data_IF_909503461282
#
_entry.id   IF_909503461282
#
_cell.length_a   1.000
_cell.length_b   1.000
_cell.length_c   1.000
_cell.angle_alpha   90.00
_cell.angle_beta   90.00
_cell.angle_gamma   90.00
#
_symmetry.space_group_name_H-M   'P 1'
#
loop_
_entity.id
_entity.type
_entity.pdbx_description
1 polymer ?
2 polymer ?
3 polymer ?
4 non-polymer ?
5 non-polymer ?
6 water ?
#
loop_
_entity_poly.entity_id
_entity_poly.type
_entity_poly.pdbx_seq_one_letter_code
_entity_poly.pdbx_strand_id
2 'polyribonucleotide' 'A(A2M)GCGCCAGAACU' ?
3 'polyribonucleotide' '(GTP)GCACCAUUGCACUCCGGUGCCAGUUGACGAGGUGGGGUUUAUCGAGAUUUCGGCGGAUGACUCCCGGUUGUUCAUCACAACCGCAAGCUUUUACUUAAAUCAUUAAGGUGACUUAGUGGACAAAGGUGAAAGUGUGAUGA' ?
#
# COMPACT_ATOMS: atom_id res chain seq x y z
N UNK A 7 -40.09 51.39 31.88
CA UNK A 7 -40.91 50.87 30.74
C UNK A 7 -40.08 49.95 29.85
N UNK A 8 -39.57 50.49 28.72
CA UNK A 8 -38.74 49.73 27.78
C UNK A 8 -37.47 49.16 28.41
N UNK A 9 -37.00 48.03 27.89
CA UNK A 9 -35.86 47.32 28.47
C UNK A 9 -34.97 46.68 27.41
N UNK A 10 -33.68 46.53 27.73
CA UNK A 10 -32.70 45.85 26.88
C UNK A 10 -33.18 44.45 26.50
N UNK A 11 -33.71 43.74 27.49
CA UNK A 11 -34.22 42.39 27.30
C UNK A 11 -35.73 42.43 27.02
N UNK A 12 -36.16 41.63 26.04
CA UNK A 12 -37.57 41.50 25.72
C UNK A 12 -38.10 40.12 26.14
N UNK A 13 -39.36 40.09 26.57
CA UNK A 13 -40.04 38.86 26.99
C UNK A 13 -40.95 38.36 25.88
N UNK A 14 -40.72 37.11 25.46
CA UNK A 14 -41.53 36.50 24.41
C UNK A 14 -42.28 35.29 24.97
N UNK A 15 -43.61 35.32 24.87
CA UNK A 15 -44.43 34.17 25.23
C UNK A 15 -45.40 33.76 24.12
N UNK A 16 -46.26 32.79 24.43
CA UNK A 16 -47.16 32.15 23.47
C UNK A 16 -46.41 31.45 22.33
N UNK A 17 -45.23 30.91 22.68
CA UNK A 17 -44.45 30.12 21.73
C UNK A 17 -44.82 28.65 21.83
N UNK A 18 -44.53 27.91 20.76
CA UNK A 18 -44.82 26.48 20.71
C UNK A 18 -43.92 25.71 21.67
N UNK A 19 -44.55 25.07 22.66
CA UNK A 19 -43.83 24.39 23.75
C UNK A 19 -43.20 23.06 23.33
N UNK A 20 -43.65 22.51 22.21
CA UNK A 20 -43.16 21.22 21.69
C UNK A 20 -41.73 21.30 21.16
N UNK A 21 -41.32 22.50 20.75
CA UNK A 21 -40.01 22.70 20.13
C UNK A 21 -38.89 22.72 21.18
N UNK A 22 -37.85 21.94 20.92
CA UNK A 22 -36.72 21.76 21.84
C UNK A 22 -35.90 23.03 22.09
N UNK A 23 -35.12 22.99 23.18
CA UNK A 23 -34.38 24.15 23.70
C UNK A 23 -33.44 24.79 22.69
N UNK A 24 -32.54 23.98 22.11
CA UNK A 24 -31.49 24.47 21.23
C UNK A 24 -32.03 24.98 19.88
N UNK A 25 -32.98 24.26 19.29
CA UNK A 25 -33.59 24.63 18.01
C UNK A 25 -34.26 26.00 18.07
N UNK A 26 -35.12 26.19 19.07
CA UNK A 26 -35.86 27.44 19.26
C UNK A 26 -34.94 28.63 19.49
N UNK A 27 -33.87 28.39 20.25
CA UNK A 27 -32.87 29.41 20.52
C UNK A 27 -32.20 29.88 19.21
N UNK A 28 -31.87 28.93 18.35
CA UNK A 28 -31.30 29.23 17.03
C UNK A 28 -32.33 29.80 16.07
N UNK A 29 -33.57 29.37 16.22
CA UNK A 29 -34.68 29.82 15.36
C UNK A 29 -35.10 31.24 15.68
N UNK A 30 -34.98 31.63 16.95
CA UNK A 30 -35.32 32.99 17.37
C UNK A 30 -34.17 33.95 17.10
N UNK A 31 -32.96 33.42 16.94
CA UNK A 31 -31.82 34.22 16.55
C UNK A 31 -31.83 34.49 15.05
N UNK A 32 -32.61 33.69 14.32
CA UNK A 32 -32.79 33.83 12.88
C UNK A 32 -33.56 35.09 12.51
N UNK A 33 -34.43 35.54 13.41
CA UNK A 33 -35.33 36.67 13.14
C UNK A 33 -34.92 37.96 13.84
N UNK A 34 -34.47 37.86 15.08
CA UNK A 34 -34.14 39.03 15.90
C UNK A 34 -32.71 39.52 15.71
N UNK A 35 -32.01 38.94 14.74
CA UNK A 35 -30.64 39.34 14.44
C UNK A 35 -30.57 40.64 13.63
N UNK A 36 -31.60 40.90 12.83
CA UNK A 36 -31.66 42.08 11.97
C UNK A 36 -31.86 43.40 12.72
N UNK A 37 -32.56 43.34 13.85
CA UNK A 37 -32.89 44.52 14.65
C UNK A 37 -31.68 45.08 15.38
N UNK A 38 -30.67 44.23 15.57
CA UNK A 38 -29.45 44.58 16.29
C UNK A 38 -28.78 43.32 16.79
N UNK A 39 -27.63 43.48 17.43
CA UNK A 39 -26.90 42.33 17.96
C UNK A 39 -27.55 41.79 19.24
N UNK A 40 -27.56 40.47 19.36
CA UNK A 40 -28.10 39.79 20.53
C UNK A 40 -26.95 39.25 21.37
N UNK A 41 -27.08 39.34 22.68
CA UNK A 41 -26.04 38.86 23.60
C UNK A 41 -26.26 37.42 24.06
N UNK A 42 -27.50 37.10 24.45
CA UNK A 42 -27.87 35.75 24.87
C UNK A 42 -29.37 35.56 24.85
N UNK A 43 -29.84 34.48 24.23
CA UNK A 43 -31.25 34.10 24.26
C UNK A 43 -31.44 32.97 25.28
N UNK A 44 -32.18 33.26 26.34
CA UNK A 44 -32.45 32.29 27.40
C UNK A 44 -33.72 31.51 27.11
N UNK A 45 -33.58 30.18 27.04
CA UNK A 45 -34.71 29.28 26.75
C UNK A 45 -34.76 28.16 27.78
N UNK A 46 -35.94 27.96 28.37
CA UNK A 46 -36.16 26.89 29.35
C UNK A 46 -37.49 26.19 29.06
N UNK A 47 -37.52 24.88 29.32
CA UNK A 47 -38.71 24.06 29.01
C UNK A 47 -39.40 23.54 30.28
N UNK A 48 -39.07 24.13 31.43
CA UNK A 48 -39.67 23.76 32.73
C UNK A 48 -41.15 24.14 32.82
N UNK A 49 -41.76 23.87 33.98
CA UNK A 49 -43.18 24.16 34.20
C UNK A 49 -43.52 25.65 34.11
N UNK A 50 -42.73 26.49 34.79
CA UNK A 50 -42.99 27.93 34.85
C UNK A 50 -42.32 28.73 33.72
N UNK A 51 -41.43 28.10 32.97
CA UNK A 51 -40.63 28.84 31.98
C UNK A 51 -40.78 28.37 30.52
N UNK A 52 -41.64 27.37 30.28
CA UNK A 52 -41.85 26.86 28.92
C UNK A 52 -42.70 27.80 28.06
N UNK A 53 -42.50 27.72 26.74
CA UNK A 53 -43.18 28.58 25.78
C UNK A 53 -42.84 30.05 25.99
N UNK A 54 -41.63 30.29 26.50
CA UNK A 54 -41.16 31.64 26.85
C UNK A 54 -39.73 31.86 26.36
N UNK A 55 -39.38 33.13 26.16
CA UNK A 55 -38.04 33.49 25.70
C UNK A 55 -37.60 34.87 26.18
N UNK A 56 -36.34 34.96 26.58
CA UNK A 56 -35.73 36.24 26.95
C UNK A 56 -34.57 36.54 26.01
N UNK A 57 -34.72 37.60 25.22
CA UNK A 57 -33.71 38.00 24.24
C UNK A 57 -33.02 39.29 24.69
N UNK A 58 -31.71 39.21 24.90
CA UNK A 58 -30.93 40.36 25.37
C UNK A 58 -30.36 41.17 24.21
N UNK A 59 -30.90 42.36 23.99
CA UNK A 59 -30.40 43.29 22.98
C UNK A 59 -29.45 44.30 23.61
N UNK A 60 -28.29 44.49 22.99
CA UNK A 60 -27.28 45.42 23.49
C UNK A 60 -27.73 46.88 23.35
N UNK A 61 -28.55 47.15 22.35
CA UNK A 61 -29.18 48.46 22.19
C UNK A 61 -30.65 48.39 22.60
N UNK A 62 -31.11 49.42 23.31
CA UNK A 62 -32.51 49.49 23.74
C UNK A 62 -33.42 49.72 22.54
N UNK A 63 -32.94 50.51 21.58
CA UNK A 63 -33.65 50.80 20.34
C UNK A 63 -33.86 49.54 19.50
N UNK A 64 -32.93 48.59 19.62
CA UNK A 64 -33.04 47.29 18.95
C UNK A 64 -34.21 46.48 19.52
N UNK A 65 -34.39 46.55 20.83
CA UNK A 65 -35.47 45.85 21.52
C UNK A 65 -36.85 46.45 21.22
N UNK A 66 -36.88 47.75 20.91
CA UNK A 66 -38.11 48.46 20.62
C UNK A 66 -38.64 48.10 19.23
N UNK A 67 -37.76 48.14 18.22
CA UNK A 67 -38.12 47.78 16.86
C UNK A 67 -38.51 46.30 16.72
N UNK A 68 -37.91 45.46 17.56
CA UNK A 68 -38.22 44.04 17.62
C UNK A 68 -39.66 43.81 18.08
N UNK A 69 -40.07 44.53 19.12
CA UNK A 69 -41.44 44.44 19.65
C UNK A 69 -42.46 45.00 18.66
N UNK A 70 -42.10 46.10 18.01
CA UNK A 70 -43.00 46.76 17.05
C UNK A 70 -43.26 45.91 15.81
N UNK A 71 -42.27 45.12 15.40
CA UNK A 71 -42.34 44.36 14.16
C UNK A 71 -42.78 42.91 14.35
N UNK A 72 -42.21 42.24 15.35
CA UNK A 72 -42.46 40.81 15.56
C UNK A 72 -43.67 40.50 16.44
N UNK A 73 -44.38 41.55 16.88
CA UNK A 73 -45.62 41.36 17.63
C UNK A 73 -46.66 40.67 16.74
N UNK A 74 -47.28 39.62 17.28
CA UNK A 74 -48.33 38.89 16.57
C UNK A 74 -47.85 37.95 15.48
N UNK A 75 -46.54 37.94 15.23
CA UNK A 75 -45.95 37.15 14.15
C UNK A 75 -46.09 35.64 14.39
N UNK A 76 -46.57 34.90 13.38
CA UNK A 76 -46.73 33.45 13.49
C UNK A 76 -45.40 32.72 13.43
N UNK A 77 -45.00 32.17 14.58
CA UNK A 77 -43.75 31.45 14.73
C UNK A 77 -44.05 30.06 15.28
N UNK A 78 -43.68 29.03 14.51
CA UNK A 78 -44.03 27.63 14.80
C UNK A 78 -45.53 27.44 14.98
N UNK A 79 -46.30 27.91 14.00
CA UNK A 79 -47.77 27.84 13.99
C UNK A 79 -48.47 28.78 14.99
N UNK A 80 -47.69 29.35 15.91
CA UNK A 80 -48.23 30.18 16.99
C UNK A 80 -47.86 31.66 16.85
N UNK A 81 -48.86 32.56 17.00
CA UNK A 81 -48.61 33.99 16.98
C UNK A 81 -47.85 34.45 18.23
N UNK A 82 -46.85 35.31 18.03
CA UNK A 82 -45.97 35.73 19.12
C UNK A 82 -46.55 36.86 19.97
N UNK A 83 -46.33 36.78 21.28
CA UNK A 83 -46.71 37.82 22.21
C UNK A 83 -45.45 38.36 22.89
N UNK A 84 -45.12 39.62 22.61
CA UNK A 84 -43.87 40.20 23.10
C UNK A 84 -44.09 41.44 23.97
N UNK A 85 -43.50 41.42 25.16
CA UNK A 85 -43.51 42.55 26.08
C UNK A 85 -42.09 42.86 26.54
N UNK A 86 -41.89 44.04 27.13
CA UNK A 86 -40.62 44.38 27.76
C UNK A 86 -40.47 43.61 29.07
N UNK A 87 -39.23 43.27 29.42
CA UNK A 87 -38.94 42.57 30.65
C UNK A 87 -39.18 43.48 31.87
N UNK A 88 -39.58 42.87 32.98
CA UNK A 88 -39.86 43.60 34.22
C UNK A 88 -38.60 44.29 34.75
N UNK A 89 -37.52 43.52 34.89
CA UNK A 89 -36.24 44.06 35.34
C UNK A 89 -35.14 43.78 34.31
N UNK A 90 -34.02 44.49 34.44
CA UNK A 90 -32.83 44.26 33.62
C UNK A 90 -32.23 42.87 33.89
N UNK A 91 -31.73 42.23 32.83
CA UNK A 91 -31.09 40.92 32.94
C UNK A 91 -29.72 40.97 33.63
N UNK A 92 -29.18 39.79 33.95
CA UNK A 92 -27.94 39.67 34.71
C UNK A 92 -26.65 39.99 33.95
N UNK A 93 -26.74 40.13 32.62
CA UNK A 93 -25.56 40.46 31.81
C UNK A 93 -25.43 41.97 31.56
N UNK A 94 -26.55 42.68 31.62
CA UNK A 94 -26.56 44.14 31.42
C UNK A 94 -26.52 44.90 32.75
N UNK A 95 -27.26 44.40 33.74
CA UNK A 95 -27.30 45.02 35.08
C UNK A 95 -25.94 44.95 35.78
N UNK A 96 -25.33 43.76 35.77
CA UNK A 96 -24.00 43.56 36.34
C UNK A 96 -23.02 43.06 35.29
N UNK D 7 -45.66 30.53 -14.29
CA UNK D 7 -46.88 30.00 -13.63
C UNK D 7 -46.60 29.55 -12.19
N UNK D 8 -47.63 29.55 -11.33
CA UNK D 8 -47.51 29.11 -9.93
C UNK D 8 -47.21 27.62 -9.82
N UNK D 9 -46.50 27.25 -8.76
CA UNK D 9 -46.05 25.88 -8.56
C UNK D 9 -46.15 25.47 -7.10
N UNK D 10 -46.30 24.18 -6.85
CA UNK D 10 -46.31 23.62 -5.49
C UNK D 10 -45.07 24.04 -4.71
N UNK D 11 -43.94 24.12 -5.42
CA UNK D 11 -42.65 24.43 -4.81
C UNK D 11 -42.31 25.91 -4.94
N UNK D 12 -41.83 26.49 -3.84
CA UNK D 12 -41.28 27.84 -3.87
C UNK D 12 -39.76 27.82 -3.78
N UNK D 13 -39.13 28.48 -4.74
CA UNK D 13 -37.69 28.68 -4.75
C UNK D 13 -37.36 29.95 -3.98
N UNK D 14 -36.43 29.84 -3.05
CA UNK D 14 -35.99 30.97 -2.24
C UNK D 14 -34.50 31.21 -2.48
N UNK D 15 -34.11 32.48 -2.60
CA UNK D 15 -32.69 32.84 -2.69
C UNK D 15 -32.34 34.05 -1.83
N UNK D 16 -31.05 34.42 -1.84
CA UNK D 16 -30.50 35.48 -1.00
C UNK D 16 -30.50 35.14 0.50
N UNK D 17 -30.37 33.85 0.81
CA UNK D 17 -30.23 33.40 2.18
C UNK D 17 -28.81 33.62 2.67
N UNK D 18 -28.62 33.72 3.97
CA UNK D 18 -27.31 33.82 4.57
C UNK D 18 -26.55 32.50 4.36
N UNK D 19 -25.45 32.58 3.62
CA UNK D 19 -24.65 31.41 3.26
C UNK D 19 -23.82 30.87 4.43
N UNK D 20 -23.68 31.67 5.49
CA UNK D 20 -22.88 31.29 6.65
C UNK D 20 -23.56 30.29 7.59
N UNK D 21 -24.86 30.07 7.39
CA UNK D 21 -25.64 29.18 8.27
C UNK D 21 -25.66 27.74 7.76
N UNK D 22 -25.41 26.80 8.69
CA UNK D 22 -25.27 25.39 8.32
C UNK D 22 -26.58 24.73 7.85
N UNK D 23 -26.44 23.64 7.12
CA UNK D 23 -27.52 22.98 6.37
C UNK D 23 -28.78 22.67 7.18
N UNK D 24 -28.61 21.93 8.27
CA UNK D 24 -29.76 21.47 9.06
C UNK D 24 -30.43 22.60 9.82
N UNK D 25 -29.64 23.57 10.27
CA UNK D 25 -30.16 24.74 10.99
C UNK D 25 -31.04 25.59 10.07
N UNK D 26 -30.55 25.83 8.84
CA UNK D 26 -31.31 26.56 7.84
C UNK D 26 -32.59 25.82 7.44
N UNK D 27 -32.48 24.50 7.33
CA UNK D 27 -33.61 23.64 6.96
C UNK D 27 -34.74 23.71 8.01
N UNK D 28 -34.37 23.82 9.27
CA UNK D 28 -35.35 23.86 10.37
C UNK D 28 -35.92 25.26 10.60
N UNK D 29 -35.06 26.27 10.53
CA UNK D 29 -35.47 27.67 10.72
C UNK D 29 -36.45 28.14 9.66
N UNK D 30 -36.38 27.55 8.48
CA UNK D 30 -37.33 27.83 7.40
C UNK D 30 -38.69 27.17 7.67
N UNK D 31 -38.67 26.01 8.33
CA UNK D 31 -39.91 25.33 8.69
C UNK D 31 -40.65 26.07 9.81
N UNK D 32 -39.90 26.71 10.69
CA UNK D 32 -40.45 27.51 11.79
C UNK D 32 -41.47 28.54 11.30
N UNK D 33 -41.20 29.15 10.15
CA UNK D 33 -42.05 30.19 9.59
C UNK D 33 -43.06 29.66 8.57
N UNK D 34 -42.58 28.87 7.62
CA UNK D 34 -43.42 28.42 6.49
C UNK D 34 -44.46 27.36 6.84
N UNK D 35 -44.39 26.81 8.06
CA UNK D 35 -45.34 25.79 8.50
C UNK D 35 -46.76 26.32 8.67
N UNK D 36 -46.88 27.61 8.95
CA UNK D 36 -48.19 28.24 9.14
C UNK D 36 -49.05 28.24 7.88
N UNK D 37 -48.42 28.37 6.72
CA UNK D 37 -49.13 28.48 5.44
C UNK D 37 -49.75 27.16 4.96
N UNK D 38 -49.31 26.05 5.55
CA UNK D 38 -49.78 24.71 5.18
C UNK D 38 -48.78 23.63 5.58
N UNK D 39 -48.98 22.42 5.05
CA UNK D 39 -48.06 21.32 5.35
C UNK D 39 -46.89 21.27 4.37
N UNK D 40 -45.70 21.06 4.91
CA UNK D 40 -44.46 21.00 4.13
C UNK D 40 -43.97 19.56 4.03
N UNK D 41 -43.76 19.09 2.80
CA UNK D 41 -43.32 17.72 2.55
C UNK D 41 -41.83 17.51 2.79
N UNK D 42 -41.02 18.51 2.41
CA UNK D 42 -39.57 18.51 2.65
C UNK D 42 -38.97 19.84 2.22
N UNK D 43 -37.89 20.25 2.88
CA UNK D 43 -37.19 21.50 2.54
C UNK D 43 -35.79 21.21 2.02
N UNK D 44 -35.62 21.36 0.70
CA UNK D 44 -34.35 21.02 0.05
C UNK D 44 -33.31 22.12 0.15
N UNK D 45 -32.17 21.80 0.77
CA UNK D 45 -31.07 22.75 0.95
C UNK D 45 -29.72 22.08 0.62
N UNK D 46 -28.95 22.72 -0.25
CA UNK D 46 -27.61 22.25 -0.59
C UNK D 46 -26.60 23.39 -0.49
N UNK D 47 -25.45 23.13 0.11
CA UNK D 47 -24.46 24.18 0.35
C UNK D 47 -23.25 24.09 -0.59
N UNK D 48 -23.45 23.45 -1.73
CA UNK D 48 -22.47 23.42 -2.82
C UNK D 48 -22.36 24.81 -3.46
N UNK D 49 -21.38 24.98 -4.34
CA UNK D 49 -21.15 26.28 -5.00
C UNK D 49 -22.39 26.79 -5.73
N UNK D 50 -22.97 25.94 -6.57
CA UNK D 50 -24.11 26.30 -7.40
C UNK D 50 -25.44 26.37 -6.64
N UNK D 51 -25.47 25.86 -5.42
CA UNK D 51 -26.74 25.76 -4.68
C UNK D 51 -26.85 26.57 -3.39
N UNK D 52 -25.73 27.11 -2.90
CA UNK D 52 -25.71 27.85 -1.64
C UNK D 52 -26.56 29.12 -1.68
N UNK D 53 -27.05 29.53 -0.51
CA UNK D 53 -27.89 30.72 -0.39
C UNK D 53 -29.27 30.53 -0.98
N UNK D 54 -29.64 29.29 -1.25
CA UNK D 54 -30.92 28.95 -1.87
C UNK D 54 -31.60 27.81 -1.13
N UNK D 55 -32.91 27.73 -1.27
CA UNK D 55 -33.72 26.67 -0.67
C UNK D 55 -34.97 26.38 -1.48
N UNK D 56 -35.49 25.16 -1.34
CA UNK D 56 -36.75 24.79 -1.94
C UNK D 56 -37.68 24.28 -0.85
N UNK D 57 -38.84 24.91 -0.72
CA UNK D 57 -39.86 24.49 0.24
C UNK D 57 -41.02 23.82 -0.50
N UNK D 58 -41.37 22.62 -0.06
CA UNK D 58 -42.39 21.82 -0.76
C UNK D 58 -43.73 21.76 -0.01
N UNK D 59 -44.67 22.59 -0.46
CA UNK D 59 -46.04 22.59 0.06
C UNK D 59 -46.92 21.63 -0.75
N UNK D 60 -47.84 20.96 -0.07
CA UNK D 60 -48.74 19.99 -0.73
C UNK D 60 -49.79 20.67 -1.61
N UNK D 61 -50.29 21.83 -1.17
CA UNK D 61 -51.26 22.60 -1.93
C UNK D 61 -50.64 23.91 -2.41
N UNK D 62 -50.93 24.26 -3.67
CA UNK D 62 -50.41 25.49 -4.28
C UNK D 62 -50.85 26.73 -3.49
N UNK D 63 -52.07 26.66 -2.95
CA UNK D 63 -52.62 27.70 -2.07
C UNK D 63 -51.64 28.11 -0.96
N UNK D 64 -50.93 27.13 -0.41
CA UNK D 64 -49.94 27.38 0.64
C UNK D 64 -48.69 28.09 0.10
N UNK D 65 -48.21 27.63 -1.05
CA UNK D 65 -47.05 28.22 -1.71
C UNK D 65 -47.36 29.62 -2.24
N UNK D 66 -48.56 29.80 -2.76
CA UNK D 66 -49.03 31.10 -3.25
C UNK D 66 -49.01 32.12 -2.11
N UNK D 67 -49.53 31.72 -0.96
CA UNK D 67 -49.66 32.60 0.20
C UNK D 67 -48.33 32.88 0.91
N UNK D 68 -47.44 31.90 0.92
CA UNK D 68 -46.12 32.04 1.52
C UNK D 68 -45.25 33.02 0.75
N UNK D 69 -45.36 32.98 -0.58
CA UNK D 69 -44.62 33.87 -1.47
C UNK D 69 -45.02 35.33 -1.24
N UNK D 70 -46.33 35.56 -1.21
CA UNK D 70 -46.89 36.91 -1.13
C UNK D 70 -46.69 37.55 0.24
N UNK D 71 -46.68 36.73 1.29
CA UNK D 71 -46.55 37.21 2.66
C UNK D 71 -45.10 37.35 3.10
N UNK D 72 -44.28 36.35 2.77
CA UNK D 72 -42.90 36.28 3.25
C UNK D 72 -41.86 36.94 2.34
N UNK D 73 -42.32 37.48 1.21
CA UNK D 73 -41.45 38.18 0.26
C UNK D 73 -40.62 39.26 0.97
N UNK D 74 -39.32 39.28 0.69
CA UNK D 74 -38.41 40.30 1.23
C UNK D 74 -38.23 40.28 2.73
N UNK D 75 -38.65 39.20 3.37
CA UNK D 75 -38.58 39.05 4.83
C UNK D 75 -37.14 38.91 5.31
N UNK D 76 -36.71 39.81 6.22
CA UNK D 76 -35.36 39.71 6.77
C UNK D 76 -35.19 38.44 7.58
N UNK D 77 -34.37 37.53 7.05
CA UNK D 77 -34.14 36.23 7.65
C UNK D 77 -32.64 35.99 7.71
N UNK D 78 -32.13 35.85 8.94
CA UNK D 78 -30.69 35.81 9.19
C UNK D 78 -29.99 37.04 8.61
N UNK D 79 -30.46 38.22 9.01
CA UNK D 79 -29.93 39.52 8.55
C UNK D 79 -30.11 39.78 7.05
N UNK D 80 -30.73 38.84 6.34
CA UNK D 80 -30.85 38.93 4.89
C UNK D 80 -32.30 38.81 4.40
N UNK D 81 -32.82 39.89 3.79
CA UNK D 81 -34.17 39.89 3.22
C UNK D 81 -34.29 38.87 2.11
N UNK D 82 -35.31 38.01 2.21
CA UNK D 82 -35.50 36.90 1.29
C UNK D 82 -35.94 37.34 -0.10
N UNK D 83 -36.04 36.37 -1.01
CA UNK D 83 -36.49 36.63 -2.37
C UNK D 83 -37.15 35.35 -2.88
N UNK D 84 -38.48 35.33 -2.88
CA UNK D 84 -39.22 34.10 -3.17
C UNK D 84 -39.82 34.09 -4.57
N UNK D 85 -39.56 33.01 -5.29
CA UNK D 85 -40.16 32.76 -6.60
C UNK D 85 -40.80 31.38 -6.63
N UNK D 86 -41.70 31.16 -7.58
CA UNK D 86 -42.23 29.82 -7.83
C UNK D 86 -41.16 28.99 -8.53
N UNK D 87 -41.18 27.68 -8.29
CA UNK D 87 -40.28 26.76 -8.97
C UNK D 87 -40.59 26.74 -10.47
N UNK D 88 -39.53 26.74 -11.28
CA UNK D 88 -39.67 26.70 -12.72
C UNK D 88 -40.41 25.44 -13.18
N UNK D 89 -40.06 24.31 -12.55
CA UNK D 89 -40.74 23.03 -12.81
C UNK D 89 -41.11 22.35 -11.49
N UNK D 90 -41.89 21.27 -11.60
CA UNK D 90 -42.30 20.49 -10.43
C UNK D 90 -41.14 19.74 -9.80
N UNK D 91 -41.19 19.56 -8.49
CA UNK D 91 -40.23 18.73 -7.77
C UNK D 91 -40.50 17.25 -8.08
N UNK D 92 -39.55 16.37 -7.73
CA UNK D 92 -39.69 14.95 -7.97
C UNK D 92 -40.91 14.35 -7.28
N UNK D 93 -41.08 14.67 -6.00
CA UNK D 93 -42.20 14.18 -5.20
C UNK D 93 -43.57 14.59 -5.77
N UNK D 94 -43.64 15.81 -6.30
CA UNK D 94 -44.86 16.33 -6.92
C UNK D 94 -45.10 15.70 -8.30
N UNK D 95 -44.02 15.55 -9.08
CA UNK D 95 -44.11 14.97 -10.43
C UNK D 95 -44.41 13.48 -10.42
N UNK D 96 -43.86 12.77 -9.43
CA UNK D 96 -44.07 11.32 -9.28
C UNK D 96 -43.81 10.87 -7.85
N UNK G 7 23.19 -51.52 2.11
CA UNK G 7 24.65 -51.33 1.89
C UNK G 7 24.89 -50.44 0.67
N UNK G 8 24.99 -51.05 -0.53
CA UNK G 8 25.20 -50.33 -1.79
C UNK G 8 23.98 -49.54 -2.25
N UNK G 9 24.21 -48.57 -3.14
CA UNK G 9 23.17 -47.67 -3.63
C UNK G 9 23.57 -47.07 -4.97
N UNK G 10 22.57 -46.78 -5.83
CA UNK G 10 22.79 -46.12 -7.12
C UNK G 10 23.36 -44.72 -6.94
N UNK G 11 22.90 -44.03 -5.90
CA UNK G 11 23.33 -42.68 -5.57
C UNK G 11 24.42 -42.71 -4.52
N UNK G 12 25.46 -41.89 -4.71
CA UNK G 12 26.53 -41.74 -3.73
C UNK G 12 26.48 -40.39 -3.03
N UNK G 13 26.55 -40.42 -1.71
CA UNK G 13 26.54 -39.22 -0.89
C UNK G 13 27.95 -38.64 -0.73
N UNK G 14 28.20 -37.52 -1.38
CA UNK G 14 29.48 -36.83 -1.29
C UNK G 14 29.34 -35.62 -0.35
N UNK G 15 30.19 -35.56 0.66
CA UNK G 15 30.28 -34.36 1.50
C UNK G 15 31.72 -33.83 1.59
N UNK G 16 31.98 -32.91 2.51
CA UNK G 16 33.28 -32.25 2.66
C UNK G 16 33.75 -31.60 1.35
N UNK G 17 32.85 -30.84 0.74
CA UNK G 17 33.13 -30.09 -0.49
C UNK G 17 33.25 -28.61 -0.17
N UNK G 18 33.97 -27.87 -1.02
CA UNK G 18 34.16 -26.44 -0.81
C UNK G 18 32.89 -25.63 -1.04
N UNK G 19 32.45 -24.94 0.01
CA UNK G 19 31.20 -24.20 0.01
C UNK G 19 31.26 -22.89 -0.78
N UNK G 20 32.47 -22.36 -0.94
CA UNK G 20 32.67 -21.08 -1.64
C UNK G 20 32.40 -21.15 -3.15
N UNK G 21 32.22 -22.36 -3.67
CA UNK G 21 31.94 -22.57 -5.10
C UNK G 21 30.43 -22.62 -5.36
N UNK G 22 29.99 -21.91 -6.40
CA UNK G 22 28.57 -21.79 -6.73
C UNK G 22 27.93 -23.05 -7.34
N UNK G 23 26.60 -23.12 -7.20
CA UNK G 23 25.78 -24.29 -7.54
C UNK G 23 26.06 -24.92 -8.91
N UNK G 24 26.04 -24.09 -9.96
CA UNK G 24 26.22 -24.58 -11.32
C UNK G 24 27.66 -25.06 -11.56
N UNK G 25 28.62 -24.25 -11.13
CA UNK G 25 30.04 -24.55 -11.27
C UNK G 25 30.38 -25.90 -10.62
N UNK G 26 29.96 -26.07 -9.37
CA UNK G 26 30.18 -27.30 -8.60
C UNK G 26 29.56 -28.52 -9.29
N UNK G 27 28.38 -28.32 -9.91
CA UNK G 27 27.68 -29.36 -10.64
C UNK G 27 28.47 -29.82 -11.88
N UNK G 28 29.01 -28.86 -12.63
CA UNK G 28 29.77 -29.15 -13.86
C UNK G 28 31.13 -29.76 -13.55
N UNK G 29 31.76 -29.31 -12.47
CA UNK G 29 33.07 -29.80 -12.05
C UNK G 29 33.01 -31.23 -11.51
N UNK G 30 31.89 -31.59 -10.89
CA UNK G 30 31.68 -32.94 -10.37
C UNK G 30 31.42 -33.93 -11.48
N UNK G 31 30.73 -33.49 -12.54
CA UNK G 31 30.44 -34.34 -13.70
C UNK G 31 31.69 -34.61 -14.55
N UNK G 32 32.68 -33.72 -14.41
CA UNK G 32 33.95 -33.83 -15.12
C UNK G 32 34.74 -35.09 -14.73
N UNK G 33 34.66 -35.47 -13.47
CA UNK G 33 35.47 -36.57 -12.92
C UNK G 33 34.69 -37.88 -12.81
N UNK G 34 33.41 -37.81 -12.45
CA UNK G 34 32.61 -39.01 -12.24
C UNK G 34 32.02 -39.60 -13.53
N UNK G 35 32.48 -39.12 -14.68
CA UNK G 35 32.01 -39.59 -15.98
C UNK G 35 32.56 -40.96 -16.36
N UNK G 36 33.73 -41.31 -15.82
CA UNK G 36 34.43 -42.54 -16.17
C UNK G 36 33.78 -43.81 -15.62
N UNK G 37 33.23 -43.71 -14.40
CA UNK G 37 32.71 -44.89 -13.69
C UNK G 37 31.43 -45.45 -14.31
N UNK G 38 30.58 -44.56 -14.83
CA UNK G 38 29.35 -44.93 -15.53
C UNK G 38 28.63 -43.71 -16.07
N UNK G 39 27.34 -43.86 -16.38
CA UNK G 39 26.53 -42.73 -16.81
C UNK G 39 25.73 -42.15 -15.64
N UNK G 40 25.88 -40.85 -15.42
CA UNK G 40 25.21 -40.14 -14.34
C UNK G 40 23.86 -39.60 -14.83
N UNK G 41 22.81 -39.90 -14.08
CA UNK G 41 21.46 -39.42 -14.40
C UNK G 41 21.32 -37.94 -14.09
N UNK G 42 21.66 -37.55 -12.87
CA UNK G 42 21.69 -36.15 -12.45
C UNK G 42 22.52 -35.96 -11.19
N UNK G 43 22.98 -34.74 -10.94
CA UNK G 43 23.76 -34.41 -9.75
C UNK G 43 23.03 -33.34 -8.94
N UNK G 44 22.77 -33.63 -7.67
CA UNK G 44 22.09 -32.70 -6.77
C UNK G 44 23.05 -31.84 -5.98
N UNK G 45 22.90 -30.52 -6.10
CA UNK G 45 23.71 -29.55 -5.36
C UNK G 45 22.82 -28.44 -4.79
N UNK G 46 22.91 -28.27 -3.47
CA UNK G 46 22.17 -27.22 -2.77
C UNK G 46 23.09 -26.44 -1.84
N UNK G 47 22.81 -25.16 -1.68
CA UNK G 47 23.67 -24.27 -0.89
C UNK G 47 23.03 -23.83 0.43
N UNK G 48 21.95 -24.50 0.83
CA UNK G 48 21.25 -24.20 2.08
C UNK G 48 22.07 -24.64 3.30
N UNK G 49 21.67 -24.19 4.48
CA UNK G 49 22.39 -24.46 5.74
C UNK G 49 22.64 -25.95 5.99
N UNK G 50 21.60 -26.76 5.80
CA UNK G 50 21.69 -28.19 6.05
C UNK G 50 22.17 -29.01 4.85
N UNK G 51 22.38 -28.36 3.71
CA UNK G 51 22.75 -29.08 2.49
C UNK G 51 24.01 -28.56 1.76
N UNK G 52 24.65 -27.53 2.33
CA UNK G 52 25.87 -26.99 1.76
C UNK G 52 27.07 -27.91 1.97
N UNK G 53 27.98 -27.91 0.99
CA UNK G 53 29.18 -28.77 1.02
C UNK G 53 28.85 -30.24 0.80
N UNK G 54 27.73 -30.49 0.12
CA UNK G 54 27.25 -31.85 -0.12
C UNK G 54 26.75 -32.02 -1.55
N UNK G 55 26.90 -33.24 -2.08
CA UNK G 55 26.42 -33.56 -3.42
C UNK G 55 25.96 -35.01 -3.54
N UNK G 56 24.82 -35.21 -4.20
CA UNK G 56 24.31 -36.54 -4.49
C UNK G 56 24.49 -36.84 -5.97
N UNK G 57 25.35 -37.82 -6.27
CA UNK G 57 25.62 -38.21 -7.65
C UNK G 57 24.90 -39.54 -7.95
N UNK G 58 23.89 -39.46 -8.81
CA UNK G 58 23.05 -40.61 -9.13
C UNK G 58 23.55 -41.35 -10.38
N UNK G 59 24.17 -42.51 -10.16
CA UNK G 59 24.60 -43.39 -11.24
C UNK G 59 23.46 -44.32 -11.65
N UNK G 60 23.44 -44.68 -12.94
CA UNK G 60 22.43 -45.58 -13.47
C UNK G 60 22.68 -47.03 -13.06
N UNK G 61 23.96 -47.37 -12.85
CA UNK G 61 24.34 -48.70 -12.39
C UNK G 61 25.04 -48.64 -11.04
N UNK G 62 24.82 -49.67 -10.22
CA UNK G 62 25.39 -49.75 -8.87
C UNK G 62 26.92 -49.89 -8.92
N UNK G 63 27.41 -50.72 -9.84
CA UNK G 63 28.85 -50.95 -10.01
C UNK G 63 29.62 -49.65 -10.28
N UNK G 64 29.00 -48.76 -11.05
CA UNK G 64 29.54 -47.43 -11.32
C UNK G 64 29.69 -46.65 -10.01
N UNK G 65 28.64 -46.66 -9.20
CA UNK G 65 28.63 -46.01 -7.89
C UNK G 65 29.50 -46.72 -6.87
N UNK G 66 29.72 -48.02 -7.08
CA UNK G 66 30.62 -48.82 -6.24
C UNK G 66 32.07 -48.43 -6.51
N UNK G 67 32.42 -48.32 -7.78
CA UNK G 67 33.78 -47.98 -8.20
C UNK G 67 34.14 -46.51 -7.94
N UNK G 68 33.16 -45.63 -8.13
CA UNK G 68 33.33 -44.19 -7.85
C UNK G 68 33.68 -43.95 -6.39
N UNK G 69 32.91 -44.57 -5.50
CA UNK G 69 33.15 -44.51 -4.06
C UNK G 69 34.55 -44.97 -3.70
N UNK G 70 34.93 -46.16 -4.20
CA UNK G 70 36.24 -46.77 -3.91
C UNK G 70 37.42 -45.92 -4.37
N UNK G 71 37.30 -45.36 -5.58
CA UNK G 71 38.40 -44.63 -6.21
C UNK G 71 38.54 -43.18 -5.74
N UNK G 72 37.41 -42.47 -5.63
CA UNK G 72 37.44 -41.03 -5.34
C UNK G 72 37.40 -40.70 -3.84
N UNK G 73 37.51 -41.73 -3.00
CA UNK G 73 37.50 -41.56 -1.56
C UNK G 73 38.74 -40.81 -1.06
N UNK G 74 38.54 -39.56 -0.66
CA UNK G 74 39.62 -38.72 -0.12
C UNK G 74 40.29 -37.83 -1.14
N UNK G 75 39.74 -37.78 -2.35
CA UNK G 75 40.30 -37.01 -3.46
C UNK G 75 40.16 -35.51 -3.24
N UNK G 76 41.28 -34.76 -3.36
CA UNK G 76 41.26 -33.31 -3.19
C UNK G 76 40.50 -32.63 -4.33
N UNK G 77 39.37 -32.01 -3.99
CA UNK G 77 38.48 -31.38 -4.94
C UNK G 77 38.13 -29.99 -4.42
N UNK G 78 38.66 -28.97 -5.09
CA UNK G 78 38.56 -27.57 -4.65
C UNK G 78 39.20 -27.36 -3.25
N UNK G 79 40.50 -27.62 -3.18
CA UNK G 79 41.31 -27.42 -1.96
C UNK G 79 41.04 -28.41 -0.81
N UNK G 80 39.98 -29.22 -0.93
CA UNK G 80 39.55 -30.10 0.17
C UNK G 80 39.23 -31.54 -0.28
N UNK G 81 39.70 -32.54 0.50
CA UNK G 81 39.43 -33.96 0.22
C UNK G 81 37.96 -34.33 0.38
N UNK G 82 37.50 -35.29 -0.43
CA UNK G 82 36.09 -35.69 -0.45
C UNK G 82 35.80 -36.84 0.51
N UNK G 83 34.61 -36.82 1.10
CA UNK G 83 34.13 -37.91 1.92
C UNK G 83 32.90 -38.52 1.24
N UNK G 84 33.01 -39.79 0.83
CA UNK G 84 31.96 -40.43 0.06
C UNK G 84 31.35 -41.65 0.78
N UNK G 85 30.03 -41.61 0.95
CA UNK G 85 29.27 -42.73 1.49
C UNK G 85 28.19 -43.13 0.49
N UNK G 86 27.57 -44.29 0.69
CA UNK G 86 26.40 -44.67 -0.09
C UNK G 86 25.18 -43.90 0.43
N UNK G 87 24.19 -43.71 -0.42
CA UNK G 87 22.94 -43.07 -0.01
C UNK G 87 22.14 -44.04 0.87
N UNK G 88 21.65 -43.54 2.00
CA UNK G 88 20.88 -44.34 2.96
C UNK G 88 19.63 -44.92 2.32
N UNK G 89 18.94 -44.11 1.51
CA UNK G 89 17.80 -44.54 0.72
C UNK G 89 17.98 -44.14 -0.74
N UNK G 90 17.28 -44.83 -1.64
CA UNK G 90 17.34 -44.54 -3.06
C UNK G 90 16.77 -43.16 -3.39
N UNK G 91 17.26 -42.57 -4.48
CA UNK G 91 16.75 -41.29 -4.97
C UNK G 91 15.38 -41.45 -5.61
N UNK G 92 14.67 -40.33 -5.76
CA UNK G 92 13.32 -40.32 -6.35
C UNK G 92 13.26 -40.89 -7.76
N UNK G 93 14.35 -40.75 -8.51
CA UNK G 93 14.44 -41.20 -9.90
C UNK G 93 14.65 -42.72 -10.00
N UNK G 94 15.36 -43.30 -9.04
CA UNK G 94 15.66 -44.73 -9.02
C UNK G 94 14.44 -45.55 -8.58
N UNK G 95 13.95 -45.27 -7.37
CA UNK G 95 12.81 -45.98 -6.80
C UNK G 95 11.52 -45.75 -7.60
N UNK G 96 11.12 -44.48 -7.72
CA UNK G 96 9.92 -44.10 -8.46
C UNK G 96 10.26 -43.57 -9.85
N UNK J 7 63.18 -30.10 -21.05
CA UNK J 7 63.20 -30.48 -19.61
C UNK J 7 61.95 -29.99 -18.89
N UNK J 8 62.07 -29.62 -17.59
CA UNK J 8 60.97 -29.11 -16.78
C UNK J 8 60.60 -27.66 -17.10
N UNK J 9 59.39 -27.25 -16.70
CA UNK J 9 58.89 -25.89 -16.90
C UNK J 9 57.83 -25.50 -15.86
N UNK J 10 57.71 -24.19 -15.61
CA UNK J 10 56.68 -23.63 -14.73
C UNK J 10 55.27 -23.93 -15.24
N UNK J 11 55.09 -23.81 -16.55
CA UNK J 11 53.80 -24.06 -17.20
C UNK J 11 53.77 -25.48 -17.76
N UNK J 12 52.65 -26.16 -17.54
CA UNK J 12 52.46 -27.51 -18.08
C UNK J 12 51.45 -27.57 -19.21
N UNK J 13 51.85 -28.20 -20.30
CA UNK J 13 50.99 -28.37 -21.47
C UNK J 13 50.13 -29.63 -21.33
N UNK J 14 48.82 -29.43 -21.23
CA UNK J 14 47.87 -30.53 -21.08
C UNK J 14 47.02 -30.67 -22.33
N UNK J 15 46.99 -31.88 -22.91
CA UNK J 15 46.14 -32.14 -24.07
C UNK J 15 45.32 -33.45 -23.98
N UNK J 16 44.76 -33.87 -25.11
CA UNK J 16 43.73 -34.91 -25.20
C UNK J 16 42.47 -34.55 -24.40
N UNK J 17 42.11 -33.27 -24.43
CA UNK J 17 40.96 -32.76 -23.70
C UNK J 17 39.69 -32.77 -24.55
N UNK J 18 38.55 -32.82 -23.87
CA UNK J 18 37.24 -32.88 -24.53
C UNK J 18 36.85 -31.50 -25.10
N UNK J 19 36.70 -31.46 -26.43
CA UNK J 19 36.44 -30.22 -27.16
C UNK J 19 35.01 -29.70 -26.99
N UNK J 20 34.13 -30.53 -26.46
CA UNK J 20 32.72 -30.19 -26.28
C UNK J 20 32.49 -29.21 -25.11
N UNK J 21 33.50 -29.06 -24.25
CA UNK J 21 33.41 -28.20 -23.07
C UNK J 21 33.84 -26.77 -23.39
N UNK J 22 33.04 -25.82 -22.94
CA UNK J 22 33.30 -24.38 -23.17
C UNK J 22 34.50 -23.85 -22.40
N UNK J 23 34.97 -22.66 -22.82
CA UNK J 23 36.23 -22.07 -22.35
C UNK J 23 36.34 -21.90 -20.83
N UNK J 24 35.33 -21.24 -20.23
CA UNK J 24 35.39 -20.87 -18.82
C UNK J 24 35.17 -22.05 -17.87
N UNK J 25 34.30 -22.97 -18.28
CA UNK J 25 34.01 -24.19 -17.52
C UNK J 25 35.27 -25.06 -17.37
N UNK J 26 35.98 -25.25 -18.48
CA UNK J 26 37.25 -25.97 -18.50
C UNK J 26 38.33 -25.19 -17.76
N UNK J 27 38.25 -23.86 -17.83
CA UNK J 27 39.17 -22.97 -17.12
C UNK J 27 38.94 -23.03 -15.61
N UNK J 28 37.81 -23.62 -15.21
CA UNK J 28 37.48 -23.76 -13.78
C UNK J 28 37.63 -25.20 -13.28
N UNK J 29 37.28 -26.16 -14.13
CA UNK J 29 37.28 -27.58 -13.76
C UNK J 29 38.68 -28.15 -13.51
N UNK J 30 39.69 -27.57 -14.14
CA UNK J 30 41.07 -27.96 -13.89
C UNK J 30 41.65 -27.20 -12.70
N UNK J 31 41.08 -26.05 -12.40
CA UNK J 31 41.43 -25.30 -11.20
C UNK J 31 40.87 -26.01 -9.97
N UNK J 32 39.82 -26.81 -10.19
CA UNK J 32 39.21 -27.62 -9.13
C UNK J 32 40.16 -28.69 -8.60
N UNK J 33 41.04 -29.19 -9.47
CA UNK J 33 41.94 -30.28 -9.13
C UNK J 33 43.35 -29.78 -8.86
N UNK J 34 43.93 -29.04 -9.81
CA UNK J 34 45.32 -28.60 -9.75
C UNK J 34 45.62 -27.59 -8.63
N UNK J 35 44.62 -27.26 -7.82
CA UNK J 35 44.78 -26.36 -6.69
C UNK J 35 45.49 -27.01 -5.47
N UNK J 36 45.52 -28.35 -5.46
CA UNK J 36 46.21 -29.08 -4.39
C UNK J 36 47.73 -29.10 -4.54
N UNK J 37 48.19 -29.11 -5.80
CA UNK J 37 49.61 -29.19 -6.13
C UNK J 37 50.34 -27.89 -5.82
N UNK J 38 49.66 -26.78 -6.07
CA UNK J 38 50.19 -25.45 -5.79
C UNK J 38 49.23 -24.34 -6.18
N UNK J 39 49.67 -23.10 -5.99
CA UNK J 39 48.88 -21.94 -6.39
C UNK J 39 48.94 -21.70 -7.90
N UNK J 40 47.77 -21.71 -8.55
CA UNK J 40 47.66 -21.52 -9.98
C UNK J 40 47.67 -20.02 -10.30
N UNK J 41 48.61 -19.62 -11.16
CA UNK J 41 48.70 -18.23 -11.61
C UNK J 41 47.66 -17.92 -12.69
N UNK J 42 47.59 -18.78 -13.72
CA UNK J 42 46.63 -18.61 -14.80
C UNK J 42 46.39 -19.92 -15.57
N UNK J 43 45.17 -20.08 -16.06
CA UNK J 43 44.82 -21.18 -16.95
C UNK J 43 44.37 -20.60 -18.29
N UNK J 44 45.05 -20.99 -19.37
CA UNK J 44 44.83 -20.43 -20.69
C UNK J 44 44.19 -21.44 -21.63
N UNK J 45 42.95 -21.17 -22.03
CA UNK J 45 42.18 -22.08 -22.88
C UNK J 45 41.71 -21.37 -24.15
N UNK J 46 41.95 -22.01 -25.30
CA UNK J 46 41.44 -21.55 -26.59
C UNK J 46 40.75 -22.69 -27.33
N UNK J 47 39.64 -22.37 -27.97
CA UNK J 47 38.87 -23.38 -28.71
C UNK J 47 39.18 -23.34 -30.22
N UNK J 48 40.28 -22.69 -30.58
CA UNK J 48 40.72 -22.57 -31.98
C UNK J 48 41.13 -23.91 -32.57
N UNK J 49 41.11 -24.00 -33.89
CA UNK J 49 41.44 -25.23 -34.62
C UNK J 49 42.78 -25.86 -34.22
N UNK J 50 43.73 -25.05 -33.78
CA UNK J 50 45.05 -25.52 -33.37
C UNK J 50 45.20 -25.72 -31.86
N UNK J 51 44.41 -24.98 -31.08
CA UNK J 51 44.57 -24.98 -29.61
C UNK J 51 43.45 -25.69 -28.84
N UNK J 52 42.44 -26.18 -29.56
CA UNK J 52 41.32 -26.89 -28.93
C UNK J 52 41.76 -28.26 -28.40
N UNK J 53 41.23 -28.62 -27.23
CA UNK J 53 41.62 -29.84 -26.54
C UNK J 53 42.98 -29.72 -25.88
N UNK J 54 43.37 -28.48 -25.56
CA UNK J 54 44.65 -28.18 -24.93
C UNK J 54 44.49 -27.14 -23.82
N UNK J 55 45.44 -27.13 -22.88
CA UNK J 55 45.43 -26.17 -21.77
C UNK J 55 46.84 -25.87 -21.24
N UNK J 56 47.02 -24.67 -20.70
CA UNK J 56 48.32 -24.23 -20.20
C UNK J 56 48.24 -23.73 -18.75
N UNK J 57 48.29 -24.67 -17.81
CA UNK J 57 48.24 -24.34 -16.38
C UNK J 57 49.61 -23.83 -15.92
N UNK J 58 49.60 -22.66 -15.27
CA UNK J 58 50.84 -22.03 -14.81
C UNK J 58 50.92 -22.03 -13.29
N UNK J 59 51.81 -22.88 -12.76
CA UNK J 59 52.15 -22.88 -11.34
C UNK J 59 53.36 -21.97 -11.12
N UNK J 60 53.39 -21.27 -9.99
CA UNK J 60 54.51 -20.38 -9.68
C UNK J 60 55.75 -21.17 -9.28
N UNK J 61 55.52 -22.39 -8.77
CA UNK J 61 56.61 -23.29 -8.39
C UNK J 61 56.68 -24.49 -9.34
N UNK J 62 57.89 -24.81 -9.78
CA UNK J 62 58.13 -25.96 -10.65
C UNK J 62 57.91 -27.27 -9.87
N UNK J 63 58.06 -27.18 -8.55
CA UNK J 63 57.77 -28.29 -7.64
C UNK J 63 56.32 -28.76 -7.75
N UNK J 64 55.40 -27.82 -7.97
CA UNK J 64 53.99 -28.12 -8.18
C UNK J 64 53.76 -28.78 -9.53
N UNK J 65 54.41 -28.24 -10.56
CA UNK J 65 54.25 -28.69 -11.94
C UNK J 65 54.74 -30.12 -12.17
N UNK J 66 55.81 -30.49 -11.48
CA UNK J 66 56.36 -31.84 -11.59
C UNK J 66 55.41 -32.86 -10.97
N UNK J 67 54.90 -32.57 -9.77
CA UNK J 67 53.93 -33.42 -9.09
C UNK J 67 52.60 -33.54 -9.85
N UNK J 68 52.18 -32.43 -10.46
CA UNK J 68 50.97 -32.38 -11.28
C UNK J 68 51.12 -33.24 -12.54
N UNK J 69 52.33 -33.24 -13.10
CA UNK J 69 52.65 -34.05 -14.28
C UNK J 69 52.79 -35.53 -13.89
N UNK J 70 53.24 -35.76 -12.66
CA UNK J 70 53.42 -37.11 -12.13
C UNK J 70 52.09 -37.79 -11.80
N UNK J 71 51.18 -37.05 -11.19
CA UNK J 71 49.93 -37.62 -10.68
C UNK J 71 48.79 -37.62 -11.69
N UNK J 72 48.59 -36.48 -12.35
CA UNK J 72 47.43 -36.27 -13.19
C UNK J 72 47.63 -36.72 -14.65
N UNK J 73 48.76 -37.37 -14.90
CA UNK J 73 49.02 -37.99 -16.20
C UNK J 73 48.00 -39.10 -16.44
N UNK J 74 47.31 -39.03 -17.57
CA UNK J 74 46.33 -40.04 -17.96
C UNK J 74 45.05 -40.05 -17.16
N UNK J 75 44.76 -38.93 -16.48
CA UNK J 75 43.57 -38.81 -15.65
C UNK J 75 42.30 -38.69 -16.50
N UNK J 76 41.30 -39.55 -16.21
CA UNK J 76 40.03 -39.52 -16.94
C UNK J 76 39.23 -38.25 -16.64
N UNK J 77 39.33 -37.29 -17.56
CA UNK J 77 38.74 -35.97 -17.41
C UNK J 77 37.77 -35.71 -18.55
N UNK J 78 36.49 -35.59 -18.22
CA UNK J 78 35.40 -35.51 -19.20
C UNK J 78 35.43 -36.69 -20.18
N UNK J 79 35.40 -37.90 -19.63
CA UNK J 79 35.43 -39.16 -20.40
C UNK J 79 36.71 -39.36 -21.24
N UNK J 80 37.68 -38.46 -21.07
CA UNK J 80 38.94 -38.52 -21.82
C UNK J 80 40.17 -38.45 -20.93
N UNK J 81 41.09 -39.41 -21.10
CA UNK J 81 42.34 -39.43 -20.33
C UNK J 81 43.28 -38.30 -20.76
N UNK J 82 43.76 -37.53 -19.78
CA UNK J 82 44.62 -36.38 -20.05
C UNK J 82 45.99 -36.78 -20.58
N UNK J 83 46.73 -35.79 -21.07
CA UNK J 83 48.10 -35.99 -21.54
C UNK J 83 48.92 -34.77 -21.16
N UNK J 84 49.88 -34.96 -20.25
CA UNK J 84 50.60 -33.82 -19.67
C UNK J 84 52.09 -33.82 -20.00
N UNK J 85 52.56 -32.67 -20.48
CA UNK J 85 53.99 -32.40 -20.70
C UNK J 85 54.34 -31.04 -20.10
N UNK J 86 55.64 -30.71 -20.08
CA UNK J 86 56.07 -29.36 -19.73
C UNK J 86 56.05 -28.48 -20.98
N UNK J 87 55.99 -27.17 -20.79
CA UNK J 87 56.05 -26.21 -21.90
C UNK J 87 57.47 -26.17 -22.48
N UNK J 88 57.55 -26.12 -23.81
CA UNK J 88 58.84 -26.05 -24.51
C UNK J 88 59.60 -24.78 -24.15
N UNK J 89 58.89 -23.66 -24.14
CA UNK J 89 59.44 -22.36 -23.75
C UNK J 89 58.60 -21.73 -22.63
N UNK J 90 59.23 -20.86 -21.84
CA UNK J 90 58.56 -20.19 -20.72
C UNK J 90 57.37 -19.33 -21.16
N UNK J 91 56.35 -19.28 -20.31
CA UNK J 91 55.19 -18.41 -20.52
C UNK J 91 55.56 -16.94 -20.28
N UNK J 92 54.74 -16.03 -20.80
CA UNK J 92 55.01 -14.60 -20.72
C UNK J 92 54.90 -14.04 -19.29
N UNK J 93 54.16 -14.73 -18.42
CA UNK J 93 54.02 -14.32 -17.03
C UNK J 93 55.29 -14.63 -16.22
N UNK J 94 56.00 -15.68 -16.60
CA UNK J 94 57.22 -16.11 -15.90
C UNK J 94 58.48 -15.52 -16.53
N UNK J 95 58.54 -15.54 -17.87
CA UNK J 95 59.68 -15.00 -18.62
C UNK J 95 59.72 -13.48 -18.59
N UNK J 96 58.55 -12.85 -18.55
CA UNK J 96 58.43 -11.40 -18.50
C UNK J 96 57.44 -10.95 -17.42
X LIG M 1 1.03 -7.23 9.08
X LIG M 1 -0.46 -7.45 9.14
X LIG M 1 -1.03 -8.13 7.92
X LIG M 1 -1.25 -6.25 9.60
X LIG M 1 -0.68 -8.52 10.33
X LIG M 1 0.31 -9.52 10.61
X LIG M 1 -0.33 -10.84 11.04
X LIG M 1 -1.62 -10.61 11.61
X LIG M 1 -0.50 -11.82 9.87
X LIG M 1 0.76 -12.09 9.27
X LIG M 1 -1.10 -13.14 10.35
X LIG M 1 -1.51 -13.89 9.20
X LIG M 1 -2.26 -13.00 11.35
X LIG M 1 -3.54 -13.04 10.65
X LIG M 1 -2.23 -11.75 12.24
X LIG M 1 -1.58 -12.03 13.48
X LIG N 1 -2.62 -3.19 8.47
X LIG O 1 3.70 -7.33 12.40
X LIG P 1 -16.97 19.87 1.46
X LIG Q 1 -4.30 -0.32 -24.46
X LIG R 1 -2.34 5.94 -10.45
X LIG S 1 -13.85 -5.60 -10.06
X LIG T 1 -0.99 10.53 -10.52
X LIG U 1 19.27 -16.38 0.18
X LIG V 1 1.24 2.82 -9.05
#
# INVERSE_FOLDING_TARGET
MAVPETRPNHTIYINNLNEKIKKDELKKSLHAIFSRFGQILDILVSRSLKMRGQAFVIFKEVSSATNALRSMQGFPFYDKPMRIQYAKTDSDIIAKMK
MAVPETRPNHTIYINNLNEKIKKDELKKSLHAIFSRFGQILDILVSRSLKMRGQAFVIFKEVSSATNALRSMQGFPFYDKPMRIQYAKTDSDIIAKMK
MAVPETRPNHTIYINNLNEKIKKDELKKSLHAIFSRFGQILDILVSRSLKMRGQAFVIFKEVSSATNALRSMQGFPFYDKPMRIQYAKTDSDIIAKMK
MAVPETRPNHTIYINNLNEKIKKDELKKSLHAIFSRFGQILDILVSRSLKMRGQAFVIFKEVSSATNALRSMQGFPFYDKPMRIQYAKTDSDIIAKMK
6MN O3P P O1P O2P O6 C6 C5 O5 C4 O4 C3 O3 C2 N2 C1 O1
MG MG
MG MG
MG MG
MG MG
MG MG
MG MG
MG MG
MG MG
MG MG
#
